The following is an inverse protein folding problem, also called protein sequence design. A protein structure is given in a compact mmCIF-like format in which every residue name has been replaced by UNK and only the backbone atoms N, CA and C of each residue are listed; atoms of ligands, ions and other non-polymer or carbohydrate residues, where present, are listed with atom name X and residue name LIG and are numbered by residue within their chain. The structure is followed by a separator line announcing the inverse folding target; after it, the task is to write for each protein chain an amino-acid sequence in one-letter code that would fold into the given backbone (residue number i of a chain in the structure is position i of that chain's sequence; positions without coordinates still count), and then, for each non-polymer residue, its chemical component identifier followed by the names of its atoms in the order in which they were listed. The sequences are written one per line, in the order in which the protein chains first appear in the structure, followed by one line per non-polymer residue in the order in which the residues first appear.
data_IF_508988715680
#
_entry.id   IF_508988715680
#
_cell.length_a   1.000
_cell.length_b   1.000
_cell.length_c   1.000
_cell.angle_alpha   90.00
_cell.angle_beta   90.00
_cell.angle_gamma   90.00
#
_symmetry.space_group_name_H-M   'P 1'
#
loop_
_entity.id
_entity.type
_entity.pdbx_description
1 polymer ?
#
# COMPACT_ATOMS: atom_id res chain seq x y z
N UNK A 1 -7.16 -4.98 -30.99
CA UNK A 1 -7.34 -4.41 -30.43
C UNK A 1 -6.98 -4.63 -28.57
N UNK A 2 -6.10 -4.90 -28.03
CA UNK A 2 -5.43 -5.24 -27.06
C UNK A 2 -5.21 -4.45 -26.02
N UNK A 3 -4.99 -3.51 -26.10
CA UNK A 3 -4.50 -2.09 -25.19
C UNK A 3 -5.94 -1.63 -24.52
N UNK A 4 -6.99 -2.18 -25.28
CA UNK A 4 -8.69 -1.55 -24.14
C UNK A 4 -9.12 -2.31 -23.13
N UNK A 5 -8.40 -3.70 -23.06
CA UNK A 5 -8.45 -4.63 -22.14
C UNK A 5 -7.64 -4.55 -20.43
N UNK A 6 -6.71 -3.66 -20.75
CA UNK A 6 -5.64 -3.59 -19.87
C UNK A 6 -6.69 -2.11 -18.71
N UNK A 7 -7.68 -2.14 -18.67
CA UNK A 7 -8.24 -0.96 -17.70
C UNK A 7 -7.55 -1.24 -16.79
N UNK A 8 -6.93 -0.04 -16.92
CA UNK A 8 -5.73 0.08 -15.66
C UNK A 8 -6.11 0.48 -14.23
N UNK A 9 -5.20 -1.11 -13.47
CA UNK A 9 -6.15 -1.29 -12.17
C UNK A 9 -5.44 0.02 -11.51
N UNK A 10 -6.22 0.83 -10.78
CA UNK A 10 -6.15 1.84 -9.86
C UNK A 10 -4.90 1.60 -8.84
N UNK A 11 -4.30 2.06 -8.62
CA UNK A 11 -2.49 2.12 -7.70
C UNK A 11 -1.98 2.63 -7.24
N UNK A 12 -2.22 2.62 -5.90
CA UNK A 12 -1.19 3.53 -5.17
C UNK A 12 0.04 2.93 -4.87
N UNK A 13 0.97 3.05 -4.93
CA UNK A 13 2.31 2.68 -4.19
C UNK A 13 2.94 3.96 -3.03
N UNK A 14 3.20 3.55 -2.17
CA UNK A 14 3.92 4.85 -0.71
C UNK A 14 5.47 4.46 -1.30
N UNK A 15 6.21 5.41 -1.13
CA UNK A 15 8.01 5.77 -1.06
C UNK A 15 7.81 6.90 -0.12
N UNK A 16 8.69 5.98 1.39
CA UNK A 16 8.84 7.32 2.35
C UNK A 16 7.76 8.11 2.80
N UNK A 17 7.72 8.78 2.88
CA UNK A 17 6.46 9.77 2.92
C UNK A 17 5.61 10.01 1.71
N UNK A 18 5.78 9.74 0.84
CA UNK A 18 5.18 10.24 -0.47
C UNK A 18 4.33 8.96 -1.15
N UNK A 19 2.75 9.03 -1.61
CA UNK A 19 1.76 8.39 -1.79
C UNK A 19 1.74 8.53 -3.61
N UNK A 20 2.42 7.95 -4.46
CA UNK A 20 2.08 8.06 -5.80
C UNK A 20 1.06 7.34 -6.07
N UNK A 21 -0.07 7.53 -7.17
CA UNK A 21 -0.79 7.63 -7.45
C UNK A 21 -1.23 7.29 -8.98
N UNK A 22 -1.54 6.35 -9.54
CA UNK A 22 -2.04 5.71 -10.97
C UNK A 22 -3.07 5.45 -11.16
N UNK A 23 -3.99 5.83 -12.31
CA UNK A 23 -5.10 5.71 -12.77
C UNK A 23 -6.07 6.38 -11.58
N UNK A 24 -5.90 7.05 -10.99
CA UNK A 24 -6.93 7.51 -9.80
C UNK A 24 -6.87 8.65 -9.35
N UNK A 25 -7.50 9.59 -9.22
CA UNK A 25 -7.49 10.96 -8.34
C UNK A 25 -7.42 11.11 -7.20
N UNK A 26 -6.64 12.26 -6.67
CA UNK A 26 -6.96 11.78 -5.40
C UNK A 26 -7.92 12.36 -4.63
N UNK A 27 -9.23 12.67 -4.93
CA UNK A 27 -10.39 12.85 -4.61
C UNK A 27 -10.84 10.98 -4.47
N UNK A 28 -10.88 10.24 -5.75
CA UNK A 28 -11.33 9.23 -4.92
C UNK A 28 -10.45 8.36 -4.34
N UNK A 29 -9.27 8.39 -4.18
CA UNK A 29 -8.44 7.78 -3.24
C UNK A 29 -8.46 8.28 -1.89
N UNK A 30 -8.80 9.52 -1.79
CA UNK A 30 -9.54 9.64 -0.12
C UNK A 30 -10.46 9.84 0.43
N UNK A 31 -11.49 9.48 -0.30
CA UNK A 31 -13.10 8.94 -0.48
C UNK A 31 -12.61 7.51 -0.04
N UNK A 32 -12.12 6.82 -0.62
CA UNK A 32 -12.09 5.22 -0.29
C UNK A 32 -10.85 5.15 1.07
N UNK A 33 -11.77 5.62 2.36
CA UNK A 33 -11.06 5.44 3.38
C UNK A 33 -10.27 4.02 3.73
N UNK A 34 -10.71 2.67 3.61
CA UNK A 34 -9.71 1.76 3.35
C UNK A 34 -8.74 1.88 3.03
N UNK A 35 -8.58 1.92 1.64
CA UNK A 35 -7.57 2.51 0.68
C UNK A 35 -6.35 3.43 1.28
N UNK A 36 -7.04 4.74 1.64
CA UNK A 36 -6.06 5.46 2.29
C UNK A 36 -5.31 5.35 3.56
N UNK A 37 -6.13 4.11 4.59
CA UNK A 37 -5.45 4.26 5.45
C UNK A 37 -4.52 2.77 5.23
N UNK A 38 -4.48 1.97 4.30
CA UNK A 38 -3.43 1.02 4.31
C UNK A 38 -2.28 1.49 3.98
N UNK A 39 -2.36 2.69 2.99
CA UNK A 39 -1.53 3.45 2.12
C UNK A 39 -0.93 4.57 3.56
N UNK A 40 -1.51 4.77 4.51
CA UNK A 40 -0.97 5.27 5.54
C UNK A 40 -0.43 4.42 6.36
N UNK A 41 -0.50 3.68 6.67
CA UNK A 41 0.11 2.25 7.23
C UNK A 41 1.57 2.12 6.50
N UNK A 42 1.71 1.94 5.15
CA UNK A 42 3.03 1.89 4.85
C UNK A 42 3.83 3.24 4.82
N UNK A 43 3.02 4.08 4.76
CA UNK A 43 4.11 5.73 5.54
C UNK A 43 4.40 5.19 6.79
N UNK A 44 3.65 4.90 8.38
CA UNK A 44 3.86 4.33 9.63
C UNK A 44 5.47 3.75 9.17
N UNK A 45 5.02 2.58 8.35
CA UNK A 45 6.31 1.74 8.15
C UNK A 45 7.55 1.76 7.82
N UNK A 46 7.14 2.99 6.65
CA UNK A 46 8.67 3.47 6.30
C UNK A 46 9.36 4.51 7.51
N UNK A 47 8.67 5.04 8.12
CA UNK A 47 8.82 5.85 9.07
C UNK A 47 9.32 5.35 10.35
N UNK A 48 9.26 4.11 10.65
CA UNK A 48 9.10 3.17 11.92
C UNK A 48 10.67 2.45 11.22
N UNK A 49 10.80 2.07 10.17
CA UNK A 49 12.34 1.33 9.63
C UNK A 49 13.08 1.75 8.83
N UNK A 50 12.82 3.45 8.45
CA UNK A 50 13.93 4.23 7.22
C UNK A 50 13.62 2.95 5.61
N UNK A 51 13.64 4.05 4.87
CA UNK A 51 13.47 3.71 3.33
C UNK A 51 14.05 2.26 3.18
N UNK A 52 16.13 2.20 3.32
CA UNK A 52 15.99 1.03 2.86
C UNK A 52 16.01 -0.20 3.64
N UNK A 53 15.71 -0.18 4.93
CA UNK A 53 15.53 -1.56 6.24
C UNK A 53 14.15 -1.73 5.52
N UNK A 54 13.20 -0.64 5.77
CA UNK A 54 11.83 -1.47 5.00
C UNK A 54 11.27 -1.67 3.78
N UNK A 55 12.12 -1.40 3.02
CA UNK A 55 12.18 -2.23 1.22
C UNK A 55 12.78 -3.70 1.58
N UNK A 56 13.77 -3.73 2.11
CA UNK A 56 14.60 -5.30 2.58
C UNK A 56 13.42 -6.18 3.20
N UNK A 57 13.43 -5.79 4.29
CA UNK A 57 12.21 -6.20 5.01
C UNK A 57 10.85 -6.63 4.49
N UNK A 58 10.65 -5.83 3.99
CA UNK A 58 9.32 -6.24 2.67
C UNK A 58 9.85 -6.99 1.81
N UNK A 59 10.55 -7.03 0.63
CA UNK A 59 10.92 -7.68 0.03
C UNK A 59 11.23 -9.20 0.55
N UNK A 60 12.41 -9.53 1.67
CA UNK A 60 12.06 -10.25 2.20
C UNK A 60 11.24 -11.44 2.65
N UNK A 61 10.25 -10.38 3.65
CA UNK A 61 9.04 -11.37 3.81
C UNK A 61 8.20 -11.77 2.81
N UNK A 62 8.11 -10.83 1.64
CA UNK A 62 7.49 -11.32 -0.23
C UNK A 62 7.87 -12.66 -0.48
N UNK A 63 9.49 -12.61 -0.41
CA UNK A 63 9.93 -14.03 -1.09
C UNK A 63 9.45 -15.12 0.18
N UNK A 64 9.51 -14.56 1.21
CA UNK A 64 9.71 -16.05 2.39
C UNK A 64 8.03 -16.49 2.37
N UNK A 65 6.94 -15.62 2.15
CA UNK A 65 5.45 -15.55 2.96
C UNK A 65 4.56 -15.36 1.41
N UNK A 66 5.09 -14.92 0.41
CA UNK A 66 4.44 -13.97 -0.74
C UNK A 66 3.73 -13.09 -0.21
N UNK A 67 3.33 -11.90 -1.14
CA UNK A 67 2.44 -10.98 -0.65
C UNK A 67 1.22 -10.55 0.30
N UNK A 68 0.45 -11.63 -0.35
CA UNK A 68 -0.32 -11.67 0.78
C UNK A 68 -0.59 -11.73 2.40
N UNK A 69 0.80 -12.58 2.67
CA UNK A 69 0.78 -13.50 4.02
C UNK A 69 1.92 -12.60 4.63
N UNK A 70 2.99 -11.50 3.97
CA UNK A 70 3.57 -10.26 4.28
C UNK A 70 2.84 -9.41 5.17
N UNK A 71 3.87 -9.91 6.80
CA UNK A 71 3.56 -9.24 7.82
C UNK A 71 3.08 -7.76 7.66
N UNK A 72 3.49 -6.86 6.92
CA UNK A 72 3.46 -5.56 6.59
C UNK A 72 2.45 -5.29 5.98
N UNK A 73 1.65 -6.13 4.62
CA UNK A 73 0.36 -5.84 4.17
C UNK A 73 -0.84 -6.63 5.19
N UNK A 74 -0.29 -7.64 5.98
CA UNK A 74 -1.12 -7.83 7.33
C UNK A 74 -1.42 -6.53 7.97
N UNK A 75 -0.75 -6.35 8.66
CA UNK A 75 -0.65 -4.97 9.08
C UNK A 75 -1.06 -3.82 8.87
N UNK A 76 -1.17 -3.43 7.45
CA UNK A 76 -2.24 -2.65 6.48
C UNK A 76 -3.43 -3.08 6.21
N UNK A 77 -3.85 -4.11 6.11
CA UNK A 77 -5.21 -4.48 6.04
C UNK A 77 -6.00 -4.51 7.74
N UNK A 78 -4.89 -4.20 8.63
CA UNK A 78 -5.73 -4.21 9.97
C UNK A 78 -5.76 -3.20 9.96
N UNK A 79 -5.13 -2.04 9.61
CA UNK A 79 -5.48 -0.75 9.77
C UNK A 79 -6.57 -0.27 9.20
N UNK A 80 -6.62 -0.97 7.74
CA UNK A 80 -8.66 -0.62 7.23
C UNK A 80 -9.77 -0.65 8.12
N UNK A 81 -9.36 -1.52 9.47
CA UNK A 81 -10.65 -1.99 10.07
C UNK A 81 -10.47 -0.45 11.38
N UNK A 82 -9.66 0.08 11.60
CA UNK A 82 -9.35 0.82 12.60
C UNK A 82 -10.27 1.87 13.27
N UNK A 83 -10.52 2.24 12.23
CA UNK A 83 -11.94 3.41 12.53
C UNK A 83 -13.41 2.65 12.48
N UNK A 84 -13.50 1.54 12.93
CA UNK A 84 -14.74 1.07 13.32
C UNK A 84 -14.97 0.74 14.88
N UNK A 85 -13.84 1.26 15.66
CA UNK A 85 -13.79 0.98 17.36
C UNK A 85 -13.79 2.90 17.86
#
# INVERSE_FOLDING_TARGET
MAAYKLKTKQCAIVVNRTIYLHNTTREEFTANRKWLLHELKHVEQYQRYGIIRFIILYLYETVRKGYRNNKFEVEAREAELKELL
#
